data_IF_108618472494
#
_entry.id   IF_108618472494
#
_cell.length_a   1.000
_cell.length_b   1.000
_cell.length_c   1.000
_cell.angle_alpha   90.00
_cell.angle_beta   90.00
_cell.angle_gamma   90.00
#
_symmetry.space_group_name_H-M   'P 1'
#
loop_
_entity.id
_entity.type
_entity.pdbx_description
1 polymer ?
#
# COMPACT_ATOMS: atom_id res chain seq x y z
N UNK A 1 -9.02 -22.41 4.68
CA UNK A 1 -9.94 -21.56 4.13
C UNK A 1 -10.36 -20.67 5.43
N UNK A 2 -10.29 -19.89 5.46
CA UNK A 2 -10.81 -18.42 6.49
C UNK A 2 -11.31 -17.67 5.63
N UNK A 3 -11.99 -17.38 5.09
CA UNK A 3 -12.69 -15.90 4.71
C UNK A 3 -12.44 -15.06 5.55
N UNK A 4 -11.90 -13.42 5.34
CA UNK A 4 -11.08 -12.74 6.23
C UNK A 4 -12.69 -12.12 5.88
N UNK A 5 -13.43 -11.74 7.24
CA UNK A 5 -14.57 -10.87 7.70
C UNK A 5 -14.62 -9.58 7.31
N UNK A 6 -15.09 -9.01 5.89
CA UNK A 6 -15.26 -7.34 5.56
C UNK A 6 -15.53 -6.46 7.06
N UNK A 7 -14.54 -5.58 6.73
CA UNK A 7 -14.40 -4.30 7.77
C UNK A 7 -15.32 -3.69 7.88
N UNK A 8 -16.48 -4.40 9.13
CA UNK A 8 -17.94 -3.31 8.98
C UNK A 8 -17.69 -1.95 8.93
N UNK A 9 -18.27 -1.85 7.90
CA UNK A 9 -18.35 -0.23 7.68
C UNK A 9 -18.37 0.42 6.63
N UNK A 10 -17.47 -0.29 5.75
CA UNK A 10 -17.32 0.41 4.71
C UNK A 10 -18.33 0.13 3.56
N UNK A 11 -18.57 1.12 2.81
CA UNK A 11 -19.77 0.96 2.30
C UNK A 11 -19.23 1.21 0.77
N UNK A 12 -19.47 -0.01 0.04
CA UNK A 12 -18.93 -0.12 -0.98
C UNK A 12 -17.51 -0.15 -1.32
N UNK A 13 -17.01 -1.47 -2.07
CA UNK A 13 -15.38 -0.67 -2.42
C UNK A 13 -14.76 0.58 -3.23
N UNK A 14 -14.47 1.44 -2.80
CA UNK A 14 -14.28 2.53 -3.43
C UNK A 14 -13.41 2.71 -4.73
N UNK A 15 -12.53 1.04 -4.92
CA UNK A 15 -11.94 0.71 -5.89
C UNK A 15 -12.77 -0.07 -6.92
N UNK A 16 -14.38 -0.26 -6.51
CA UNK A 16 -15.40 -0.78 -7.44
C UNK A 16 -15.20 0.31 -8.53
N UNK A 17 -14.85 1.45 -8.74
CA UNK A 17 -14.55 2.73 -9.58
C UNK A 17 -13.99 1.97 -10.60
N UNK A 18 -12.51 1.54 -10.31
CA UNK A 18 -11.55 0.75 -11.17
C UNK A 18 -11.89 -0.26 -12.03
N UNK A 19 -13.09 -1.10 -11.51
CA UNK A 19 -13.73 -1.37 -12.53
C UNK A 19 -14.96 -1.37 -12.94
N UNK A 20 -15.36 -0.06 -12.62
CA UNK A 20 -16.38 0.87 -12.99
C UNK A 20 -16.36 1.80 -14.13
N UNK A 21 -16.53 0.65 -15.45
CA UNK A 21 -16.80 0.43 -16.58
C UNK A 21 -15.66 0.41 -17.78
N UNK A 22 -15.58 -1.11 -18.23
CA UNK A 22 -14.55 -1.64 -19.57
C UNK A 22 -13.08 -1.76 -18.44
N UNK A 23 -13.11 -3.18 -18.02
CA UNK A 23 -12.03 -4.26 -17.98
C UNK A 23 -10.54 -3.57 -17.22
N UNK A 24 -10.46 -4.44 -16.51
CA UNK A 24 -8.97 -4.31 -16.11
C UNK A 24 -8.08 -4.59 -17.30
N UNK A 25 -8.01 -4.38 -18.14
CA UNK A 25 -7.39 -4.28 -19.36
C UNK A 25 -6.64 -2.45 -19.99
N UNK A 26 -7.68 -1.69 -19.08
CA UNK A 26 -7.41 -0.12 -19.64
C UNK A 26 -6.00 0.78 -18.54
N UNK A 27 -5.78 0.50 -18.12
CA UNK A 27 -4.74 0.88 -16.91
C UNK A 27 -3.23 0.38 -17.28
N UNK A 28 -2.77 0.68 -18.91
CA UNK A 28 -1.30 0.45 -19.28
C UNK A 28 -0.21 1.22 -18.71
N UNK A 29 -0.60 2.50 -18.34
CA UNK A 29 0.36 3.51 -17.67
C UNK A 29 -0.01 4.38 -16.19
N UNK A 30 1.18 5.11 -15.66
CA UNK A 30 0.98 5.34 -14.40
C UNK A 30 0.23 6.29 -14.25
N UNK A 31 0.16 6.97 -15.30
CA UNK A 31 -0.82 8.31 -15.69
C UNK A 31 -2.34 8.03 -15.65
N UNK A 32 -3.07 7.27 -15.97
CA UNK A 32 -3.99 6.35 -16.42
C UNK A 32 -4.30 6.19 -14.85
N UNK A 33 -3.51 5.41 -13.81
CA UNK A 33 -3.59 4.83 -12.89
C UNK A 33 -4.12 5.73 -11.74
N UNK A 34 -3.75 6.91 -11.54
CA UNK A 34 -3.92 8.27 -11.37
C UNK A 34 -5.25 9.05 -11.20
N UNK A 35 -5.45 8.55 -12.41
CA UNK A 35 -7.01 9.05 -12.92
C UNK A 35 -8.30 8.27 -12.08
N UNK A 36 -7.91 6.95 -11.86
CA UNK A 36 -8.61 6.39 -11.53
C UNK A 36 -8.11 6.09 -10.17
N UNK A 37 -7.54 5.91 -9.44
CA UNK A 37 -6.89 5.60 -8.14
C UNK A 37 -7.73 6.53 -7.26
N UNK A 38 -9.03 6.45 -6.56
CA UNK A 38 -9.52 7.34 -5.74
C UNK A 38 -8.86 7.80 -4.54
N UNK A 39 -7.50 7.42 -4.03
CA UNK A 39 -6.89 7.61 -2.93
C UNK A 39 -5.63 8.70 -3.06
N UNK A 40 -5.76 9.38 -3.81
CA UNK A 40 -4.78 10.44 -3.86
C UNK A 40 -5.37 12.00 -3.29
N UNK A 41 -4.14 12.80 -3.05
CA UNK A 41 -4.70 14.32 -2.88
C UNK A 41 -4.85 13.81 -0.98
N UNK A 42 -6.12 14.46 -0.89
CA UNK A 42 -6.66 14.72 0.23
C UNK A 42 -7.96 13.46 0.74
N UNK A 43 -8.23 13.00 -0.10
CA UNK A 43 -8.97 11.41 0.17
C UNK A 43 -8.24 10.64 0.97
N UNK A 44 -7.08 10.19 0.58
CA UNK A 44 -6.09 9.70 1.57
C UNK A 44 -6.38 10.01 2.86
N UNK A 45 -6.37 10.93 3.36
CA UNK A 45 -7.04 11.23 4.49
C UNK A 45 -8.17 11.63 5.69
N UNK A 46 -9.36 11.30 4.23
CA UNK A 46 -10.63 11.11 4.99
C UNK A 46 -10.74 9.62 4.79
N UNK A 47 -10.03 8.69 4.17
CA UNK A 47 -10.24 7.10 4.33
C UNK A 47 -9.51 6.74 5.83
N UNK A 48 -8.23 7.53 5.97
CA UNK A 48 -7.77 7.48 7.47
C UNK A 48 -8.82 8.01 8.84
N UNK A 49 -9.64 8.97 8.35
CA UNK A 49 -10.42 9.54 8.86
C UNK A 49 -11.38 8.01 9.03
N UNK A 50 -11.96 7.84 8.42
CA UNK A 50 -13.35 6.53 8.00
C UNK A 50 -12.43 5.33 8.63
N UNK A 51 -11.44 4.43 8.33
CA UNK A 51 -10.84 3.20 9.04
C UNK A 51 -10.05 3.88 9.90
N UNK A 52 -10.19 4.76 11.07
CA UNK A 52 -9.59 5.14 12.21
C UNK A 52 -10.58 6.08 13.24
N UNK A 53 -11.45 6.22 13.13
CA UNK A 53 -12.58 7.19 13.45
C UNK A 53 -12.26 7.13 15.29
N UNK A 54 -12.40 5.52 15.56
CA UNK A 54 -12.39 5.69 17.07
C UNK A 54 -11.05 6.16 17.50
N UNK A 55 -9.66 6.06 16.76
CA UNK A 55 -8.56 6.80 17.25
C UNK A 55 -8.33 8.66 17.13
N UNK A 56 -9.17 8.89 16.80
CA UNK A 56 -9.47 10.28 16.13
C UNK A 56 -10.56 10.59 17.12
N UNK A 57 -9.94 11.62 18.25
CA UNK A 57 -11.17 12.44 18.44
C UNK A 57 -11.66 13.64 18.63
N UNK A 58 -11.42 14.47 17.26
CA UNK A 58 -12.14 15.56 16.50
C UNK A 58 -13.49 14.73 15.70
N UNK A 59 -14.82 14.51 15.81
CA UNK A 59 -15.80 14.10 14.87
C UNK A 59 -16.20 15.23 14.01
N UNK A 60 -15.34 16.60 13.70
CA UNK A 60 -15.61 17.10 12.53
C UNK A 60 -14.76 16.22 11.36
N UNK A 61 -14.37 15.95 10.72
CA UNK A 61 -14.22 15.64 9.19
C UNK A 61 -13.47 16.36 8.79
N UNK A 62 -13.54 17.89 8.50
CA UNK A 62 -13.34 18.61 7.62
C UNK A 62 -12.10 19.50 8.45
N UNK A 63 -11.87 19.46 9.78
CA UNK A 63 -10.66 19.49 10.45
C UNK A 63 -9.91 18.44 10.83
N UNK A 64 -10.67 17.16 10.93
CA UNK A 64 -9.77 16.18 11.11
C UNK A 64 -8.62 15.44 9.68
N UNK A 65 -9.22 15.66 8.61
CA UNK A 65 -8.50 15.79 7.10
C UNK A 65 -7.66 16.77 7.23
N UNK A 66 -7.99 18.12 7.37
CA UNK A 66 -6.74 19.30 7.07
C UNK A 66 -5.47 18.46 8.05
N UNK A 67 -5.74 18.77 9.23
CA UNK A 67 -4.87 18.30 10.20
C UNK A 67 -3.93 17.11 10.32
N UNK A 68 -4.66 15.84 10.21
CA UNK A 68 -4.34 14.11 9.36
C UNK A 68 -2.99 14.58 8.34
N UNK A 69 -3.55 15.45 7.56
CA UNK A 69 -2.59 15.60 6.44
C UNK A 69 -1.63 16.56 6.86
N UNK A 70 -1.52 17.55 7.48
CA UNK A 70 -0.47 18.13 7.86
C UNK A 70 0.33 17.44 9.08
N UNK A 71 -0.13 16.33 9.86
CA UNK A 71 0.34 15.55 10.73
C UNK A 71 1.10 14.23 9.92
N UNK A 72 1.01 13.85 8.95
CA UNK A 72 1.72 12.45 8.30
C UNK A 72 2.99 12.88 7.36
N UNK A 73 2.57 14.54 6.79
CA UNK A 73 3.54 15.14 5.85
C UNK A 73 4.61 15.29 6.94
N UNK A 74 4.29 15.76 8.15
CA UNK A 74 5.34 16.51 8.91
C UNK A 74 6.05 14.94 9.50
N UNK A 75 5.43 13.82 9.82
CA UNK A 75 5.91 12.10 10.22
C UNK A 75 6.90 11.79 9.56
N UNK A 76 6.69 12.28 8.36
CA UNK A 76 7.05 11.33 7.00
C UNK A 76 8.46 12.10 6.79
N UNK A 77 8.37 13.47 6.93
CA UNK A 77 9.87 14.17 6.55
C UNK A 77 10.73 13.89 7.64
N UNK A 78 9.90 14.12 8.86
CA UNK A 78 10.83 13.80 10.56
C UNK A 78 11.37 12.79 10.27
N UNK A 79 10.53 10.93 10.09
CA UNK A 79 10.89 10.14 9.85
C UNK A 79 12.05 9.66 8.99
N UNK A 80 12.18 10.59 7.83
CA UNK A 80 13.34 9.85 6.99
C UNK A 80 14.98 10.29 7.19
N UNK A 81 14.64 11.43 8.23
CA UNK A 81 15.77 11.78 9.28
C UNK A 81 16.18 11.46 10.48
N UNK A 82 15.32 10.98 11.09
CA UNK A 82 15.15 10.30 12.37
C UNK A 82 14.22 9.03 12.54
N UNK A 83 14.69 8.27 13.26
CA UNK A 83 13.32 7.13 13.90
C UNK A 83 12.03 7.64 14.48
N UNK A 84 10.88 7.18 13.76
CA UNK A 84 10.01 6.77 14.67
C UNK A 84 9.64 6.74 16.06
N UNK A 85 10.58 6.15 16.50
CA UNK A 85 10.85 5.96 17.73
C UNK A 85 11.75 7.11 18.38
N UNK A 86 12.81 7.78 17.93
CA UNK A 86 13.40 9.06 18.52
C UNK A 86 12.01 10.39 18.66
N UNK A 87 11.07 10.53 17.35
CA UNK A 87 10.17 11.33 17.24
C UNK A 87 9.12 11.80 18.19
N UNK A 88 9.02 12.94 18.22
CA UNK A 88 8.35 13.10 19.54
C UNK A 88 6.46 14.20 19.18
N UNK A 89 5.72 14.11 19.70
CA UNK A 89 4.56 14.70 19.62
C UNK A 89 5.00 16.48 19.60
N UNK A 90 6.17 16.65 20.31
CA UNK A 90 6.73 18.34 19.93
C UNK A 90 7.26 18.34 18.94
N UNK A 91 7.92 18.08 18.57
CA UNK A 91 8.18 17.75 16.86
C UNK A 91 6.96 17.91 15.84
N UNK A 92 6.41 17.45 16.10
CA UNK A 92 5.29 17.47 14.90
C UNK A 92 4.16 18.51 15.37
N UNK A 93 4.61 19.28 16.68
CA UNK A 93 3.88 20.38 16.84
C UNK A 93 4.66 21.69 15.95
N UNK A 94 6.01 21.66 16.54
CA UNK A 94 6.90 22.42 15.79
C UNK A 94 7.12 22.56 14.27
N UNK A 95 6.40 21.25 13.83
CA UNK A 95 6.46 21.35 12.15
C UNK A 95 5.86 21.19 11.68
N UNK A 96 4.13 21.33 12.07
CA UNK A 96 3.46 21.92 11.94
C UNK A 96 2.61 23.18 11.63
N UNK A 97 3.30 23.52 13.32
CA UNK A 97 2.53 25.01 13.88
C UNK A 97 1.08 24.38 14.20
N UNK A 98 0.98 23.18 14.31
CA UNK A 98 -0.55 22.65 15.53
C UNK A 98 0.17 23.00 16.85
N UNK A 99 -0.97 23.55 17.91
CA UNK A 99 -0.60 23.63 19.35
C UNK A 99 -0.55 21.91 19.57
N UNK A 100 0.08 21.84 20.40
CA UNK A 100 0.36 20.07 21.50
C UNK A 100 -1.66 20.09 21.67
N UNK A 101 -2.55 21.13 22.09
CA UNK A 101 -3.99 20.90 22.41
C UNK A 101 -4.68 20.21 21.09
N UNK A 102 -4.11 20.97 19.91
CA UNK A 102 -4.85 20.66 19.08
C UNK A 102 -3.91 19.09 18.38
N UNK A 103 -2.83 18.90 18.75
CA UNK A 103 -2.27 17.39 18.19
C UNK A 103 -2.77 16.62 19.00
N UNK A 104 -3.35 16.89 20.52
CA UNK A 104 -4.00 15.84 21.57
C UNK A 104 -5.64 15.65 20.85
N UNK A 105 -5.74 16.76 20.55
CA UNK A 105 -7.69 16.93 19.46
C UNK A 105 -8.01 16.02 18.56
N UNK A 106 -6.16 15.66 17.98
CA UNK A 106 -6.47 14.87 16.61
C UNK A 106 -5.90 13.54 17.27
N UNK A 107 -5.14 13.22 17.81
CA UNK A 107 -4.51 11.75 18.05
C UNK A 107 -4.19 11.53 19.61
N UNK A 108 -4.17 10.22 20.12
CA UNK A 108 -3.99 9.84 21.52
C UNK A 108 -2.48 10.11 21.93
N UNK A 109 -2.08 9.50 21.06
CA UNK A 109 -0.08 9.44 20.96
C UNK A 109 0.14 9.28 19.76
N UNK A 110 1.88 9.14 19.56
CA UNK A 110 2.53 8.95 18.31
C UNK A 110 1.76 7.95 17.79
N UNK A 111 1.79 6.96 18.97
CA UNK A 111 1.83 5.52 18.16
C UNK A 111 0.23 5.06 17.42
N UNK A 112 -0.43 6.33 17.59
CA UNK A 112 -2.22 6.11 16.98
C UNK A 112 -1.91 6.35 15.24
N UNK A 113 -0.62 7.16 15.01
CA UNK A 113 0.06 7.37 13.69
C UNK A 113 0.65 5.98 13.12
N UNK A 114 1.10 5.37 13.84
CA UNK A 114 1.39 3.93 13.20
C UNK A 114 0.28 3.11 12.91
N UNK A 115 -0.68 3.30 13.81
CA UNK A 115 -1.89 2.10 13.91
C UNK A 115 -2.20 2.72 12.43
N UNK A 116 -2.69 3.96 12.39
CA UNK A 116 -3.58 4.66 11.44
C UNK A 116 -2.31 4.30 9.64
N UNK A 117 -1.54 3.75 9.45
CA UNK A 117 -0.47 3.84 8.40
C UNK A 117 -0.60 2.12 8.42
N UNK A 118 -0.68 1.50 9.39
CA UNK A 118 -1.09 -0.05 8.89
C UNK A 118 -2.22 -0.42 8.35
N UNK A 119 -3.34 0.09 9.24
CA UNK A 119 -4.69 -0.01 8.94
C UNK A 119 -4.78 0.56 7.03
N UNK A 120 -4.71 1.74 7.15
CA UNK A 120 -4.61 2.13 5.53
C UNK A 120 -3.99 0.89 4.35
N UNK A 121 -2.61 0.87 4.84
CA UNK A 121 -2.31 0.10 4.39
C UNK A 121 -2.68 -1.70 3.70
N UNK A 122 -2.87 -2.02 4.88
CA UNK A 122 -3.95 -3.15 5.02
C UNK A 122 -4.91 -3.04 4.41
N UNK A 123 -5.90 -2.12 4.02
CA UNK A 123 -7.02 -1.83 3.44
C UNK A 123 -6.43 -1.72 2.19
N UNK A 124 -5.77 -0.92 1.45
CA UNK A 124 -5.64 -0.49 0.26
C UNK A 124 -4.94 -1.82 -0.63
N UNK A 125 -4.21 -3.01 0.46
CA UNK A 125 -3.45 -4.05 -0.34
C UNK A 125 -4.65 -5.07 0.04
N UNK A 126 -5.66 -4.90 0.52
CA UNK A 126 -7.17 -5.58 0.33
C UNK A 126 -7.70 -5.45 -0.66
N UNK A 127 -8.18 -3.91 -0.60
CA UNK A 127 -8.77 -3.53 -1.98
C UNK A 127 -8.00 -4.07 -3.18
N UNK A 128 -6.66 -3.79 -3.56
CA UNK A 128 -6.37 -4.46 -4.80
C UNK A 128 -6.49 -5.64 -5.65
N UNK A 129 -6.13 -6.16 -4.43
CA UNK A 129 -6.25 -7.93 -4.12
C UNK A 129 -7.78 -8.10 -4.89
N UNK A 130 -8.65 -7.87 -3.97
CA UNK A 130 -10.42 -8.11 -4.15
C UNK A 130 -10.65 -7.63 -5.53
N UNK A 131 -10.29 -6.80 -6.31
CA UNK A 131 -10.25 -6.28 -7.34
C UNK A 131 -9.41 -7.24 -8.13
N UNK A 132 -8.35 -7.71 -8.05
CA UNK A 132 -7.72 -8.53 -9.27
C UNK A 132 -8.62 -9.92 -9.05
N UNK A 133 -9.21 -10.35 -8.22
CA UNK A 133 -10.05 -11.45 -8.05
C UNK A 133 -11.57 -11.47 -9.05
N UNK A 134 -11.50 -10.55 -9.25
CA UNK A 134 -12.52 -10.13 -10.89
C UNK A 134 -11.77 -10.54 -12.23
N UNK A 135 -10.90 -10.79 -12.28
CA UNK A 135 -10.18 -11.06 -13.70
C UNK A 135 -9.75 -12.66 -13.67
N UNK A 136 -10.15 -13.37 -14.75
CA UNK A 136 -10.69 -15.04 -14.86
C UNK A 136 -9.09 -15.68 -15.26
N UNK A 137 -8.56 -15.08 -15.77
CA UNK A 137 -7.23 -15.66 -16.28
C UNK A 137 -6.12 -15.36 -15.22
N UNK A 138 -5.57 -16.35 -14.72
CA UNK A 138 -3.94 -15.81 -13.65
C UNK A 138 -3.39 -15.48 -14.43
N UNK A 139 -2.82 -15.26 -15.28
CA UNK A 139 -1.89 -14.76 -16.20
C UNK A 139 -2.36 -13.15 -16.23
N UNK A 140 -3.56 -12.79 -16.82
CA UNK A 140 -4.10 -11.48 -16.80
C UNK A 140 -4.09 -10.99 -15.44
N UNK A 141 -4.35 -11.40 -14.26
CA UNK A 141 -4.48 -11.25 -13.09
C UNK A 141 -3.06 -10.98 -12.12
N UNK A 142 -1.96 -11.88 -12.99
CA UNK A 142 -0.97 -11.55 -12.32
C UNK A 142 -0.17 -10.62 -12.74
N UNK A 143 -0.59 -10.14 -14.00
CA UNK A 143 -0.31 -9.15 -14.72
C UNK A 143 -0.54 -7.16 -13.97
N UNK A 144 -1.82 -7.67 -13.84
CA UNK A 144 -2.76 -6.66 -13.17
C UNK A 144 -2.19 -6.03 -12.03
N UNK A 145 -2.23 -7.42 -11.28
CA UNK A 145 -1.52 -7.41 -10.11
C UNK A 145 -0.73 -6.60 -9.45
N UNK A 146 0.74 -6.72 -10.36
CA UNK A 146 2.16 -6.40 -9.86
C UNK A 146 1.85 -5.34 -10.54
N UNK A 147 1.22 -4.75 -11.89
CA UNK A 147 1.18 -3.39 -12.05
C UNK A 147 0.55 -2.14 -11.29
N UNK A 148 -0.56 -2.58 -10.77
CA UNK A 148 -1.09 -1.49 -10.23
C UNK A 148 -0.84 -1.54 -8.29
N UNK A 149 -0.45 -2.82 -8.58
CA UNK A 149 0.71 -2.39 -6.98
C UNK A 149 1.89 -1.78 -7.00
N UNK A 150 2.80 -2.00 -8.17
CA UNK A 150 3.67 -1.03 -8.56
C UNK A 150 3.73 0.28 -8.29
N UNK A 151 2.28 0.62 -8.62
CA UNK A 151 1.53 1.89 -9.45
C UNK A 151 1.31 2.75 -7.79
N UNK A 152 0.29 1.76 -7.36
CA UNK A 152 0.08 2.35 -5.86
C UNK A 152 0.95 2.22 -4.79
N UNK A 153 2.18 1.78 -4.61
CA UNK A 153 3.70 1.75 -4.05
C UNK A 153 3.98 2.97 -4.29
N UNK A 154 4.19 3.57 -5.56
CA UNK A 154 4.96 4.62 -6.19
C UNK A 154 3.82 5.55 -5.87
N UNK A 155 2.86 5.56 -6.12
CA UNK A 155 2.01 7.09 -5.38
C UNK A 155 1.98 6.89 -3.77
N UNK A 156 2.12 5.88 -3.08
CA UNK A 156 1.89 6.41 -1.57
C UNK A 156 3.03 5.85 -0.88
N UNK A 157 4.35 6.00 -1.59
CA UNK A 157 5.85 5.37 -1.34
C UNK A 157 5.84 6.20 0.58
N UNK A 158 5.41 7.00 0.62
CA UNK A 158 6.37 7.63 2.03
C UNK A 158 5.27 6.64 3.56
N UNK A 159 4.28 6.34 3.01
CA UNK A 159 3.40 4.92 3.55
C UNK A 159 4.40 3.99 3.87
N UNK A 160 4.14 3.27 2.54
CA UNK A 160 4.89 2.52 2.35
C UNK A 160 6.61 2.41 2.87
N UNK A 161 7.17 3.16 2.88
CA UNK A 161 8.41 3.20 3.12
C UNK A 161 8.63 3.26 4.81
N UNK A 162 7.23 3.87 5.26
CA UNK A 162 7.38 3.97 6.86
C UNK A 162 7.11 2.33 7.36
N UNK A 163 6.26 1.99 6.52
CA UNK A 163 6.25 0.50 7.45
C UNK A 163 7.18 -0.17 7.44
N UNK A 164 8.11 -0.17 5.91
CA UNK A 164 9.04 -0.99 5.72
C UNK A 164 10.44 -0.79 6.55
N UNK A 165 10.18 0.66 7.09
CA UNK A 165 11.25 0.75 8.11
C UNK A 165 10.66 0.60 9.64
N UNK A 166 9.84 0.67 10.10
CA UNK A 166 8.90 0.00 11.16
C UNK A 166 9.61 -1.40 11.27
N UNK A 167 9.31 -2.05 10.27
CA UNK A 167 9.20 -3.64 10.44
C UNK A 167 10.52 -3.76 11.02
N UNK A 168 11.73 -3.28 10.81
CA UNK A 168 12.60 -3.51 10.84
C UNK A 168 13.45 -2.52 12.17
N UNK A 169 12.99 -2.15 12.98
CA UNK A 169 13.18 -0.84 13.43
C UNK A 169 12.22 -0.84 14.90
N UNK A 170 10.97 -1.57 14.94
CA UNK A 170 9.90 -1.58 16.10
C UNK A 170 10.49 -3.00 16.82
N UNK A 171 10.50 -3.05 17.86
CA UNK A 171 10.11 -4.29 18.56
C UNK A 171 8.60 -5.12 18.64
N UNK A 172 8.49 -6.33 19.25
CA UNK A 172 7.14 -6.83 19.94
C UNK A 172 6.38 -6.61 19.32
N UNK A 173 4.77 -7.00 19.41
CA UNK A 173 4.03 -6.79 18.39
C UNK A 173 3.81 -6.07 17.26
N UNK A 174 4.02 -4.73 17.69
CA UNK A 174 4.17 -3.82 16.26
C UNK A 174 5.06 -4.38 15.05
N UNK A 175 5.95 -5.20 15.55
CA UNK A 175 6.84 -5.87 14.63
C UNK A 175 6.08 -7.04 14.06
N UNK A 176 5.34 -7.61 14.58
CA UNK A 176 5.09 -9.04 14.04
C UNK A 176 3.58 -8.68 13.44
N UNK A 177 2.96 -7.35 13.33
CA UNK A 177 1.46 -6.99 12.67
C UNK A 177 2.36 -6.80 11.62
N UNK A 178 3.13 -5.92 11.35
CA UNK A 178 3.91 -5.34 10.10
C UNK A 178 4.56 -6.38 9.04
N UNK A 179 4.86 -7.31 9.58
CA UNK A 179 5.63 -8.56 9.42
C UNK A 179 3.94 -9.22 8.61
N UNK A 180 3.06 -9.46 9.36
CA UNK A 180 2.16 -10.18 8.81
C UNK A 180 1.19 -9.03 7.59
N UNK A 181 1.27 -8.12 7.59
CA UNK A 181 0.94 -7.26 6.20
C UNK A 181 1.65 -7.84 4.94
N UNK A 182 3.20 -7.68 5.49
CA UNK A 182 3.95 -7.85 4.18
C UNK A 182 3.37 -9.45 3.51
N UNK A 183 3.29 -10.49 4.73
CA UNK A 183 3.28 -11.75 4.37
C UNK A 183 1.78 -12.10 3.76
N UNK A 184 1.05 -11.39 4.36
CA UNK A 184 -0.69 -11.95 3.47
C UNK A 184 -0.12 -11.63 1.96
N UNK A 185 0.15 -10.10 1.69
CA UNK A 185 0.74 -9.78 0.00
C UNK A 185 1.94 -10.64 -0.63
N UNK A 186 2.29 -11.38 -0.01
CA UNK A 186 2.93 -12.70 -1.07
C UNK A 186 1.91 -13.86 -0.99
N UNK A 187 1.31 -14.15 0.41
CA UNK A 187 0.72 -15.09 0.05
C UNK A 187 -0.95 -15.24 -1.25
N UNK A 188 -1.21 -13.61 -1.00
CA UNK A 188 -2.10 -13.65 -2.17
C UNK A 188 -1.38 -13.81 -3.55
N UNK A 189 0.06 -13.38 -4.09
CA UNK A 189 0.59 -13.91 -5.19
C UNK A 189 0.43 -15.28 -5.24
N UNK A 190 0.86 -15.62 -4.12
CA UNK A 190 1.01 -17.39 -4.01
C UNK A 190 -0.07 -17.86 -4.93
N UNK A 191 -1.31 -17.54 -4.02
CA UNK A 191 -2.86 -17.92 -4.62
C UNK A 191 -2.86 -17.93 -6.09
N UNK A 192 -2.50 -16.62 -6.42
CA UNK A 192 -2.54 -16.18 -8.41
C UNK A 192 -1.48 -17.48 -8.61
N UNK A 193 -0.32 -18.07 -8.31
CA UNK A 193 0.56 -18.41 -8.88
C UNK A 193 -0.42 -19.92 -8.70
N UNK A 194 -0.56 -20.40 -7.73
CA UNK A 194 -1.19 -21.99 -7.57
C UNK A 194 -2.47 -22.09 -8.59
N UNK A 195 -3.41 -20.93 -8.70
CA UNK A 195 -4.27 -20.83 -9.81
C UNK A 195 -3.55 -21.18 -11.18
N UNK A 196 -3.16 -20.57 -11.56
CA UNK A 196 -2.47 -20.33 -12.71
C UNK A 196 -1.49 -21.92 -13.47
N UNK A 197 -0.98 -22.35 -12.04
CA UNK A 197 -0.43 -23.82 -12.43
C UNK A 197 -0.97 -24.93 -12.86
N UNK A 198 -2.86 -24.90 -11.63
CA UNK A 198 -3.45 -25.99 -11.61
C UNK A 198 -4.83 -25.51 -12.91
N UNK A 199 -4.67 -24.22 -13.90
CA UNK A 199 -5.32 -23.95 -15.13
C UNK A 199 -3.96 -24.28 -15.81
N UNK A 200 -3.09 -24.53 -16.01
CA UNK A 200 -1.73 -24.82 -17.23
C UNK A 200 -1.66 -23.64 -17.96
N UNK A 201 -1.46 -22.52 -17.16
CA UNK A 201 -0.98 -21.36 -17.48
C UNK A 201 0.09 -20.89 -17.61
N UNK A 202 0.42 -21.55 -16.03
CA UNK A 202 2.18 -21.34 -15.54
C UNK A 202 2.69 -22.46 -15.06
N UNK A 203 3.92 -22.66 -15.41
CA UNK A 203 4.91 -23.39 -14.88
C UNK A 203 5.91 -22.98 -14.21
N UNK A 204 5.50 -22.94 -12.53
CA UNK A 204 6.52 -22.56 -12.01
C UNK A 204 6.69 -23.72 -11.00
N UNK A 205 8.36 -23.26 -10.53
CA UNK A 205 9.07 -24.91 -9.81
C UNK A 205 8.95 -24.62 -8.30
N UNK A 206 9.01 -23.27 -8.01
CA UNK A 206 8.59 -22.85 -6.66
C UNK A 206 8.31 -21.88 -6.35
N UNK A 207 6.20 -22.23 -6.16
CA UNK A 207 5.60 -20.83 -6.08
C UNK A 207 6.02 -20.21 -4.84
N UNK A 208 6.30 -20.69 -4.15
CA UNK A 208 6.54 -19.65 -2.64
C UNK A 208 8.04 -18.78 -2.58
N UNK A 209 8.70 -19.25 -3.17
CA UNK A 209 9.87 -18.40 -3.94
C UNK A 209 9.43 -17.59 -5.07
N UNK A 210 8.83 -17.82 -6.03
CA UNK A 210 8.30 -17.15 -7.42
C UNK A 210 7.93 -15.67 -6.08
N UNK A 211 6.74 -16.02 -5.26
CA UNK A 211 6.17 -15.07 -4.61
C UNK A 211 6.84 -14.15 -4.24
N UNK A 212 7.33 -14.24 -3.63
CA UNK A 212 8.77 -13.91 -2.33
C UNK A 212 9.57 -12.90 -3.75
N UNK A 213 10.02 -13.39 -4.83
CA UNK A 213 10.79 -12.69 -5.55
C UNK A 213 9.99 -10.92 -5.78
N UNK A 214 8.80 -11.42 -6.40
CA UNK A 214 8.12 -10.61 -7.41
C UNK A 214 7.72 -9.50 -6.30
N UNK A 215 7.60 -9.91 -4.66
CA UNK A 215 7.27 -8.97 -4.05
C UNK A 215 8.38 -8.18 -3.70
N UNK A 216 9.98 -8.86 -3.67
CA UNK A 216 11.44 -8.32 -3.44
C UNK A 216 11.38 -7.24 -4.73
N UNK A 217 10.85 -7.28 -5.32
CA UNK A 217 10.91 -6.33 -7.10
C UNK A 217 10.46 -5.36 -7.19
N UNK A 218 9.08 -5.53 -6.11
CA UNK A 218 8.19 -4.17 -6.01
C UNK A 218 8.38 -3.42 -4.91
N UNK A 219 8.57 -4.41 -3.80
CA UNK A 219 9.44 -3.45 -2.91
C UNK A 219 11.09 -2.73 -3.16
N UNK A 220 11.66 -3.32 -4.05
CA UNK A 220 13.07 -2.48 -4.47
C UNK A 220 12.98 -0.84 -5.69
N UNK A 221 11.82 -1.04 -5.88
CA UNK A 221 11.83 0.60 -6.31
C UNK A 221 10.89 1.21 -5.45
N UNK A 222 10.25 1.24 -4.65
CA UNK A 222 9.69 2.22 -3.59
C UNK A 222 10.82 2.50 -2.52
N UNK A 223 11.73 1.43 -2.16
CA UNK A 223 13.00 1.41 -1.46
C UNK A 223 14.09 2.41 -1.90
N UNK A 224 14.50 2.22 -3.47
CA UNK A 224 15.91 2.70 -3.45
C UNK A 224 15.15 3.43 -4.81
N UNK A 225 14.11 4.10 -4.91
CA UNK A 225 14.03 5.03 -6.68
C UNK A 225 15.17 5.83 -7.03
N UNK A 226 15.94 6.36 -6.22
CA UNK A 226 17.26 7.16 -6.55
C UNK A 226 18.10 6.34 -7.70
N UNK A 227 18.05 5.11 -7.45
CA UNK A 227 18.55 3.98 -8.52
C UNK A 227 18.23 3.98 -10.25
N UNK A 228 16.85 4.13 -9.98
CA UNK A 228 16.20 4.27 -11.51
C UNK A 228 15.97 5.33 -12.02
N UNK A 229 16.07 6.44 -11.28
CA UNK A 229 16.08 8.07 -11.53
C UNK A 229 17.71 8.65 -11.97
N UNK A 230 18.73 8.34 -11.53
CA UNK A 230 19.97 8.25 -12.27
C UNK A 230 19.56 7.97 -13.58
N UNK A 231 18.82 6.60 -13.78
CA UNK A 231 19.16 5.71 -15.17
C UNK A 231 17.97 6.48 -16.31
N UNK A 232 17.14 7.17 -15.43
CA UNK A 232 16.10 7.52 -16.85
C UNK A 232 14.46 6.48 -17.00
N UNK A 233 14.41 6.07 -15.53
CA UNK A 233 13.83 4.83 -15.89
C UNK A 233 12.34 5.06 -15.15
N UNK A 234 11.72 5.58 -16.07
CA UNK A 234 10.28 5.81 -15.36
C UNK A 234 9.38 4.38 -14.23
N UNK A 235 8.29 5.01 -13.57
CA UNK A 235 7.64 3.67 -12.81
C UNK A 235 7.04 3.00 -14.67
N UNK A 236 6.65 3.10 -15.41
CA UNK A 236 6.06 2.13 -16.32
C UNK A 236 7.03 1.22 -17.08
N UNK A 237 8.16 1.93 -17.18
CA UNK A 237 9.73 0.98 -17.75
C UNK A 237 9.88 -0.08 -16.68
N UNK A 238 9.53 0.35 -15.66
CA UNK A 238 9.86 -0.50 -14.09
C UNK A 238 8.77 -1.82 -14.11
N UNK A 239 7.64 -1.78 -14.64
CA UNK A 239 6.32 -2.41 -14.86
C UNK A 239 6.96 -3.15 -15.74
N UNK A 240 7.01 -2.65 -16.71
CA UNK A 240 7.59 -3.51 -17.98
C UNK A 240 8.44 -4.52 -17.43
N UNK A 241 9.58 -4.17 -16.93
CA UNK A 241 10.96 -5.00 -16.39
C UNK A 241 10.51 -6.11 -15.46
N UNK A 242 9.49 -5.45 -14.71
CA UNK A 242 9.09 -6.97 -13.71
C UNK A 242 8.05 -7.89 -14.40
N UNK A 243 7.15 -7.60 -15.45
CA UNK A 243 6.32 -8.19 -15.76
C UNK A 243 7.12 -8.95 -16.87
N UNK A 244 8.11 -8.78 -17.87
CA UNK A 244 8.91 -9.80 -18.25
C UNK A 244 9.66 -10.30 -17.40
N UNK A 245 10.08 -10.21 -16.30
CA UNK A 245 10.92 -11.09 -15.31
C UNK A 245 9.71 -12.02 -14.80
N UNK A 246 8.73 -11.43 -14.58
CA UNK A 246 7.36 -12.50 -14.46
C UNK A 246 7.10 -13.46 -14.79
N UNK A 247 7.19 -13.18 -15.93
CA UNK A 247 6.73 -14.46 -17.54
C UNK A 247 8.23 -15.39 -17.50
N UNK A 248 9.05 -14.88 -17.11
CA UNK A 248 10.23 -15.60 -17.25
C UNK A 248 10.34 -16.98 -15.94
N UNK A 249 9.75 -16.40 -14.79
CA UNK A 249 9.57 -16.83 -13.30
C UNK A 249 8.74 -17.88 -13.99
N UNK A 250 7.15 -17.44 -14.43
CA UNK A 250 6.05 -18.58 -14.61
C UNK A 250 5.98 -19.39 -15.65
N UNK A 251 7.09 -19.44 -16.45
CA UNK A 251 7.25 -20.39 -17.32
C UNK A 251 6.46 -20.44 -18.65
N UNK A 252 5.78 -18.78 -18.53
CA UNK A 252 4.07 -19.12 -19.76
C UNK A 252 4.48 -20.30 -20.72
N UNK A 253 3.45 -21.03 -20.90
CA UNK A 253 3.63 -22.41 -21.95
C UNK A 253 3.24 -21.73 -23.56
#
# INVERSE_FOLDING_TARGET
MISPSPIKGVVSSPMESLLGRELATEIDSYDQFLQFFPFSGDAVYQLIFELCGDSIKTKKQRFAVANLKSIFEAMFKICSQSSFHAMSLRNLSDATGISMGGLYSCIKSKYELLVMVKELVRFLSNELHFTALHIESPSERLEWFIRNNIYMTTHLQPWFFFLYVETHSLEGPDQKDSKAIELDTIDRVVEILEQGVKQGEFKVDDISTAATIFFAMEQEWYMKPWKYRLRDISVDDYVGIVLNASHTITRTS
#
